data_IF_251874269873
#
_entry.id   IF_251874269873
#
_cell.length_a   1.000
_cell.length_b   1.000
_cell.length_c   1.000
_cell.angle_alpha   90.00
_cell.angle_beta   90.00
_cell.angle_gamma   90.00
#
_symmetry.space_group_name_H-M   'P 1'
#
loop_
_entity.id
_entity.type
_entity.pdbx_description
1 polymer ?
#
# COMPACT_ATOMS: atom_id res chain seq x y z
N UNK A 1 -7.05 -5.91 12.28
CA UNK A 1 -6.50 -7.54 11.62
C UNK A 1 -7.55 -7.83 10.30
N UNK A 2 -9.03 -7.39 10.34
CA UNK A 2 -9.97 -8.65 9.87
C UNK A 2 -9.81 -7.80 8.38
N UNK A 3 -9.90 -6.67 8.38
CA UNK A 3 -9.59 -6.09 6.76
C UNK A 3 -8.29 -5.77 6.15
N UNK A 4 -6.93 -5.91 6.73
CA UNK A 4 -6.27 -6.73 5.74
C UNK A 4 -6.07 -7.61 4.88
N UNK A 5 -6.82 -8.55 6.00
CA UNK A 5 -6.77 -9.69 5.59
C UNK A 5 -8.20 -9.97 4.37
N UNK A 6 -9.31 -9.46 4.16
CA UNK A 6 -10.58 -8.67 3.17
C UNK A 6 -9.88 -8.39 2.24
N UNK A 7 -8.65 -7.59 1.92
CA UNK A 7 -8.22 -6.72 0.83
C UNK A 7 -6.71 -8.22 0.43
N UNK A 8 -6.39 -8.66 1.21
CA UNK A 8 -5.48 -9.86 0.62
C UNK A 8 -6.68 -11.05 -0.17
N UNK A 9 -7.21 -11.44 0.24
CA UNK A 9 -8.85 -12.61 -0.73
C UNK A 9 -8.89 -11.37 -1.69
N UNK A 10 -9.35 -9.94 -1.80
CA UNK A 10 -9.73 -9.54 -2.86
C UNK A 10 -8.80 -9.29 -4.12
N UNK A 11 -7.52 -9.24 -3.84
CA UNK A 11 -6.34 -9.08 -4.36
C UNK A 11 -5.95 -10.62 -4.63
N UNK A 12 -6.18 -11.58 -4.14
CA UNK A 12 -5.93 -13.13 -4.34
C UNK A 12 -7.08 -13.12 -5.97
N UNK A 13 -7.97 -13.06 -5.27
CA UNK A 13 -9.38 -13.21 -6.23
C UNK A 13 -9.36 -12.82 -7.58
N UNK A 14 -8.91 -11.42 -7.53
CA UNK A 14 -8.33 -10.60 -8.64
C UNK A 14 -6.81 -11.42 -9.83
N UNK A 15 -6.01 -12.28 -8.54
CA UNK A 15 -5.04 -13.42 -9.10
C UNK A 15 -5.55 -14.21 -10.06
N UNK A 16 -6.50 -14.73 -9.46
CA UNK A 16 -6.83 -16.06 -9.77
C UNK A 16 -7.99 -16.09 -10.91
N UNK A 17 -8.63 -15.11 -11.14
CA UNK A 17 -9.47 -14.34 -12.79
C UNK A 17 -8.41 -14.30 -13.61
N UNK A 18 -7.00 -13.72 -13.32
CA UNK A 18 -6.37 -13.29 -14.28
C UNK A 18 -5.44 -14.26 -14.47
N UNK A 19 -4.77 -15.52 -14.04
CA UNK A 19 -4.58 -16.66 -14.48
C UNK A 19 -5.53 -17.47 -15.26
N UNK A 20 -6.63 -17.29 -14.55
CA UNK A 20 -7.91 -18.66 -14.95
C UNK A 20 -7.81 -17.59 -17.05
N UNK A 21 -8.18 -16.87 -16.96
CA UNK A 21 -7.96 -15.71 -18.22
C UNK A 21 -6.84 -16.40 -18.99
N UNK A 22 -5.42 -16.56 -18.33
CA UNK A 22 -4.18 -16.24 -18.99
C UNK A 22 -4.38 -17.46 -19.33
N UNK A 23 -4.89 -18.60 -18.88
CA UNK A 23 -5.05 -20.47 -19.40
C UNK A 23 -5.85 -20.61 -20.03
N UNK A 24 -7.14 -19.80 -20.43
CA UNK A 24 -7.83 -20.04 -21.57
C UNK A 24 -6.99 -19.35 -23.12
N UNK A 25 -6.35 -18.06 -22.44
CA UNK A 25 -5.98 -17.52 -23.80
C UNK A 25 -4.40 -18.84 -24.19
N UNK A 26 -3.82 -19.19 -23.16
CA UNK A 26 -3.00 -20.54 -23.80
C UNK A 26 -3.65 -21.41 -24.43
N UNK A 27 -4.65 -21.84 -23.80
CA UNK A 27 -5.44 -23.35 -24.93
C UNK A 27 -5.84 -22.62 -26.23
N UNK A 28 -6.36 -21.62 -26.24
CA UNK A 28 -6.79 -20.78 -27.78
C UNK A 28 -5.47 -20.83 -28.46
N UNK A 29 -4.52 -20.57 -27.78
CA UNK A 29 -3.40 -20.42 -29.02
C UNK A 29 -3.05 -21.65 -29.32
N UNK A 30 -2.77 -22.56 -28.57
CA UNK A 30 -1.86 -24.27 -28.37
C UNK A 30 -3.35 -25.44 -29.04
N UNK A 31 -4.55 -25.35 -29.03
CA UNK A 31 -5.51 -26.06 -29.53
C UNK A 31 -6.36 -26.05 -29.93
N UNK A 32 -7.02 -24.54 -30.39
CA UNK A 32 -7.90 -24.21 -30.96
C UNK A 32 -9.60 -24.53 -30.20
N UNK A 33 -9.57 -24.97 -29.33
CA UNK A 33 -10.81 -25.12 -28.90
C UNK A 33 -10.41 -25.02 -27.01
N UNK A 34 -11.76 -24.30 -26.56
CA UNK A 34 -12.15 -24.11 -25.40
C UNK A 34 -12.23 -25.36 -24.39
N UNK A 35 -11.84 -25.32 -23.52
CA UNK A 35 -11.87 -26.90 -22.63
C UNK A 35 -12.14 -26.22 -21.03
N UNK A 36 -12.74 -26.70 -20.47
CA UNK A 36 -12.74 -26.16 -19.12
C UNK A 36 -11.69 -26.98 -18.56
N UNK A 37 -10.76 -27.44 -18.77
CA UNK A 37 -9.55 -27.93 -18.19
C UNK A 37 -8.60 -26.27 -18.30
N UNK A 38 -8.52 -25.42 -19.04
CA UNK A 38 -7.79 -24.32 -18.65
C UNK A 38 -8.26 -23.47 -17.55
N UNK A 39 -9.33 -23.81 -17.37
CA UNK A 39 -9.79 -22.61 -15.92
C UNK A 39 -9.41 -23.58 -14.74
N UNK A 40 -9.28 -24.89 -14.92
CA UNK A 40 -8.90 -25.86 -13.69
C UNK A 40 -7.71 -25.68 -13.50
N UNK A 41 -6.71 -25.57 -14.21
CA UNK A 41 -5.60 -25.16 -13.90
C UNK A 41 -4.70 -24.15 -13.86
N UNK A 42 -5.50 -22.86 -14.00
CA UNK A 42 -4.97 -21.31 -13.80
C UNK A 42 -5.77 -20.95 -13.04
N UNK A 43 -7.07 -21.46 -12.16
CA UNK A 43 -7.01 -21.29 -10.42
C UNK A 43 -6.16 -21.36 -9.73
N UNK A 44 -5.92 -22.94 -9.32
CA UNK A 44 -5.15 -23.28 -8.72
C UNK A 44 -3.30 -22.41 -8.69
N UNK A 45 -3.00 -22.40 -9.88
CA UNK A 45 -1.56 -21.28 -10.18
C UNK A 45 -2.17 -20.15 -9.11
N UNK A 46 -3.35 -19.46 -9.79
CA UNK A 46 -3.53 -18.28 -9.19
C UNK A 46 -3.73 -18.05 -7.24
N UNK A 47 -3.77 -19.00 -6.85
CA UNK A 47 -4.48 -19.45 -5.68
C UNK A 47 -2.73 -19.88 -4.95
N UNK A 48 -2.49 -20.63 -5.94
CA UNK A 48 -0.63 -20.97 -5.34
C UNK A 48 0.01 -19.82 -5.40
N UNK A 49 0.28 -18.96 -6.60
CA UNK A 49 1.11 -17.59 -6.51
C UNK A 49 0.67 -16.50 -5.22
N UNK A 50 -1.04 -16.34 -5.78
CA UNK A 50 -1.65 -15.56 -4.56
C UNK A 50 -1.43 -15.54 -2.89
N UNK A 51 -1.39 -16.61 -2.80
CA UNK A 51 -0.68 -17.22 -1.40
C UNK A 51 0.61 -17.23 -0.87
N UNK A 52 1.55 -17.39 -1.92
CA UNK A 52 2.90 -17.09 -1.93
C UNK A 52 3.56 -15.53 -1.42
N UNK A 53 2.59 -14.57 -2.46
CA UNK A 53 2.31 -13.45 -2.38
C UNK A 53 2.15 -12.78 -1.66
N UNK A 54 1.56 -13.11 -1.33
CA UNK A 54 0.32 -12.04 0.08
C UNK A 54 0.64 -12.32 1.30
N UNK A 55 0.74 -13.75 1.60
CA UNK A 55 1.18 -14.12 2.57
C UNK A 55 2.36 -15.45 3.10
N UNK A 56 2.85 -15.53 2.64
CA UNK A 56 4.50 -16.03 2.69
C UNK A 56 5.12 -14.80 2.75
N UNK A 57 5.54 -13.99 1.37
CA UNK A 57 6.54 -13.17 1.29
C UNK A 57 6.73 -12.10 1.91
N UNK A 58 5.05 -11.52 2.64
CA UNK A 58 5.76 -10.24 3.49
C UNK A 58 6.40 -10.74 4.83
N UNK A 59 5.30 -11.73 5.41
CA UNK A 59 6.44 -12.45 6.67
C UNK A 59 7.15 -12.88 6.74
N UNK A 60 7.77 -13.85 5.19
CA UNK A 60 9.62 -13.97 5.44
C UNK A 60 10.45 -13.11 5.75
N UNK A 61 11.16 -13.62 6.56
CA UNK A 61 12.93 -12.82 6.82
C UNK A 61 13.55 -12.62 6.17
N UNK A 62 13.02 -12.75 5.15
CA UNK A 62 14.20 -12.77 3.54
C UNK A 62 13.66 -11.03 3.55
N UNK A 63 15.03 -10.37 3.35
CA UNK A 63 14.98 -8.61 3.86
C UNK A 63 14.80 -7.94 1.75
N UNK A 64 13.96 -8.83 1.49
CA UNK A 64 13.39 -8.56 -0.16
C UNK A 64 12.65 -6.73 -0.42
N UNK A 65 12.44 -6.33 1.07
CA UNK A 65 11.98 -4.92 0.63
C UNK A 65 12.96 -4.28 0.74
N UNK A 66 14.69 -4.59 1.11
CA UNK A 66 16.27 -3.86 0.48
C UNK A 66 16.58 -4.17 -0.77
N UNK A 67 15.87 -4.87 -1.68
CA UNK A 67 16.70 -5.24 -3.09
C UNK A 67 15.90 -4.11 -3.89
N UNK A 68 16.71 -4.44 -5.02
CA UNK A 68 16.55 -3.53 -5.97
C UNK A 68 14.98 -3.84 -7.16
N UNK A 69 14.37 -3.11 -7.69
CA UNK A 69 13.11 -3.66 -8.49
C UNK A 69 13.84 -4.58 -8.99
N UNK A 70 14.43 -4.61 -9.83
CA UNK A 70 14.63 -5.65 -11.12
C UNK A 70 15.71 -7.16 -10.18
N UNK A 71 16.23 -6.96 -9.28
CA UNK A 71 16.21 -7.77 -8.53
C UNK A 71 15.12 -8.79 -7.95
N UNK A 72 13.82 -8.06 -7.52
CA UNK A 72 12.61 -8.71 -7.40
C UNK A 72 11.99 -9.00 -8.27
N UNK A 73 11.92 -8.72 -8.77
CA UNK A 73 11.03 -9.21 -10.79
C UNK A 73 11.54 -10.43 -10.73
N UNK A 74 13.40 -10.31 -11.02
CA UNK A 74 13.32 -11.34 -11.73
C UNK A 74 13.68 -12.97 -10.61
N UNK A 75 13.89 -12.72 -9.40
CA UNK A 75 14.10 -13.44 -7.83
C UNK A 75 12.61 -14.16 -8.25
N UNK A 76 11.42 -13.42 -8.02
CA UNK A 76 9.99 -13.53 -7.94
C UNK A 76 9.67 -14.53 -9.34
N UNK A 77 10.01 -13.79 -10.51
CA UNK A 77 9.68 -14.62 -11.71
C UNK A 77 9.98 -15.77 -11.73
N UNK A 78 11.33 -15.90 -11.55
CA UNK A 78 12.17 -17.25 -11.22
C UNK A 78 11.39 -18.52 -10.59
N UNK A 79 11.23 -17.94 -9.04
CA UNK A 79 10.55 -19.26 -8.16
C UNK A 79 9.25 -19.01 -8.50
N UNK A 80 8.09 -18.20 -8.66
CA UNK A 80 7.02 -18.88 -9.50
C UNK A 80 7.01 -19.48 -10.49
N UNK A 81 7.83 -19.30 -11.82
CA UNK A 81 8.22 -19.93 -12.62
C UNK A 81 8.40 -21.33 -12.41
N UNK A 82 9.48 -21.35 -11.71
CA UNK A 82 10.02 -22.89 -10.85
C UNK A 82 8.64 -23.95 -10.21
N UNK A 83 7.64 -23.23 -9.52
CA UNK A 83 7.28 -23.87 -9.11
C UNK A 83 5.78 -24.00 -9.41
N UNK A 84 5.55 -23.27 -10.94
CA UNK A 84 4.62 -23.53 -11.46
C UNK A 84 5.04 -24.90 -12.46
N UNK A 85 5.99 -25.03 -12.91
CA UNK A 85 7.07 -25.72 -13.31
C UNK A 85 6.90 -27.31 -12.49
N UNK A 86 7.32 -27.27 -11.70
CA UNK A 86 7.23 -28.28 -10.40
C UNK A 86 5.98 -28.84 -10.37
N UNK A 87 4.78 -27.96 -10.25
CA UNK A 87 3.20 -28.65 -9.95
C UNK A 87 3.20 -29.05 -11.65
N UNK A 88 3.23 -28.51 -12.61
CA UNK A 88 2.57 -29.08 -14.00
C UNK A 88 3.44 -30.52 -14.16
N UNK A 89 4.63 -30.30 -13.99
CA UNK A 89 5.39 -31.45 -14.35
C UNK A 89 4.72 -32.72 -12.86
N UNK A 90 4.39 -32.82 -12.00
CA UNK A 90 4.46 -33.46 -10.77
C UNK A 90 2.02 -33.98 -11.60
N UNK A 91 1.65 -33.12 -11.98
CA UNK A 91 0.09 -33.10 -12.78
C UNK A 91 0.54 -34.34 -14.24
N UNK A 92 1.77 -33.84 -14.84
CA UNK A 92 2.34 -34.44 -16.38
C UNK A 92 2.52 -35.77 -15.65
N UNK A 93 3.35 -36.05 -14.60
CA UNK A 93 3.64 -37.55 -13.89
C UNK A 93 2.02 -38.13 -13.49
N UNK A 94 1.51 -37.84 -12.95
CA UNK A 94 0.08 -38.14 -12.39
C UNK A 94 -0.60 -39.00 -13.31
N UNK A 95 -0.62 -37.89 -14.49
CA UNK A 95 -1.84 -38.01 -15.29
C UNK A 95 -1.09 -39.23 -16.55
N UNK A 96 0.17 -39.05 -16.45
CA UNK A 96 0.45 -40.29 -17.31
C UNK A 96 0.46 -41.77 -16.60
N UNK A 97 0.99 -41.74 -15.40
CA UNK A 97 0.45 -43.10 -14.47
C UNK A 97 -0.98 -43.82 -14.51
N UNK A 98 -1.75 -42.19 -14.42
CA UNK A 98 -3.26 -42.70 -14.91
C UNK A 98 -3.82 -43.38 -16.09
N UNK A 99 -2.85 -43.11 -17.08
CA UNK A 99 -3.18 -43.20 -18.22
C UNK A 99 -2.28 -44.60 -18.95
N UNK A 100 -1.63 -45.24 -18.16
CA UNK A 100 -0.52 -46.26 -18.40
C UNK A 100 0.56 -46.37 -19.23
N UNK A 101 1.01 -44.72 -18.98
CA UNK A 101 2.26 -44.81 -19.59
C UNK A 101 3.62 -44.77 -18.67
N UNK A 102 4.97 -44.97 -19.40
CA UNK A 102 5.86 -45.75 -18.35
C UNK A 102 6.59 -44.40 -18.03
N UNK A 103 7.00 -44.14 -17.16
CA UNK A 103 8.32 -43.09 -16.22
C UNK A 103 9.60 -43.03 -17.57
N UNK A 104 10.01 -44.21 -18.67
CA UNK A 104 10.80 -43.56 -19.38
C UNK A 104 10.51 -42.34 -20.81
N UNK A 105 9.38 -42.12 -20.82
CA UNK A 105 8.20 -41.20 -21.57
C UNK A 105 8.44 -39.89 -21.03
N UNK A 106 8.68 -40.05 -20.05
CA UNK A 106 8.78 -38.71 -19.09
C UNK A 106 10.12 -37.21 -19.76
N UNK A 107 11.28 -38.04 -19.93
CA UNK A 107 12.27 -37.34 -20.82
C UNK A 107 11.80 -36.49 -22.43
N UNK A 108 10.94 -37.18 -22.76
CA UNK A 108 10.20 -36.55 -24.50
C UNK A 108 9.46 -35.63 -24.03
N UNK A 109 8.23 -36.07 -22.67
CA UNK A 109 7.35 -35.02 -22.67
C UNK A 109 8.43 -33.74 -22.19
N UNK A 110 8.67 -33.61 -21.44
CA UNK A 110 9.12 -32.65 -20.90
C UNK A 110 10.68 -31.82 -21.75
N UNK A 111 10.86 -32.49 -22.83
CA UNK A 111 11.69 -31.96 -24.08
C UNK A 111 10.69 -31.65 -25.27
N UNK A 112 9.56 -31.80 -25.03
CA UNK A 112 8.33 -31.17 -26.52
C UNK A 112 8.63 -30.44 -26.33
N UNK A 113 8.16 -29.48 -27.63
CA UNK A 113 8.09 -28.37 -27.95
C UNK A 113 6.57 -27.22 -27.16
N UNK A 114 6.02 -28.10 -26.85
CA UNK A 114 4.68 -27.74 -26.21
C UNK A 114 4.86 -27.14 -24.52
N UNK A 115 5.67 -27.90 -23.76
CA UNK A 115 6.07 -28.00 -22.28
C UNK A 115 7.58 -26.75 -22.20
N UNK A 116 8.14 -26.34 -23.74
CA UNK A 116 9.11 -25.25 -23.84
C UNK A 116 8.01 -24.20 -24.05
N UNK A 117 6.92 -24.19 -24.38
CA UNK A 117 5.86 -23.29 -25.04
C UNK A 117 5.26 -23.11 -23.65
N UNK A 118 4.50 -23.94 -22.71
CA UNK A 118 4.65 -23.48 -21.47
C UNK A 118 4.95 -23.17 -20.64
N UNK A 119 6.54 -23.15 -20.18
CA UNK A 119 7.25 -22.69 -19.73
C UNK A 119 7.75 -20.94 -20.27
N UNK A 120 7.81 -20.65 -21.30
CA UNK A 120 7.98 -19.41 -21.93
C UNK A 120 6.87 -18.42 -21.69
N UNK A 121 5.28 -19.03 -22.19
CA UNK A 121 4.37 -18.42 -21.53
C UNK A 121 4.06 -18.04 -19.90
N UNK A 122 4.33 -19.17 -19.08
CA UNK A 122 4.06 -19.07 -17.90
C UNK A 122 5.16 -17.78 -17.41
N UNK A 123 6.52 -17.90 -17.83
CA UNK A 123 7.45 -16.66 -17.41
C UNK A 123 7.38 -15.46 -17.78
N UNK A 124 6.49 -15.38 -19.18
CA UNK A 124 5.66 -14.13 -19.45
C UNK A 124 4.71 -13.60 -18.86
N UNK A 125 3.63 -14.10 -18.23
CA UNK A 125 2.62 -14.12 -17.87
C UNK A 125 2.74 -13.84 -16.27
N UNK A 126 3.72 -14.48 -15.80
CA UNK A 126 4.11 -14.46 -13.90
C UNK A 126 5.14 -13.36 -13.95
N UNK A 127 6.03 -13.25 -14.98
CA UNK A 127 6.50 -11.54 -15.21
C UNK A 127 5.84 -10.38 -15.00
N UNK A 128 5.15 -10.35 -15.77
CA UNK A 128 4.24 -9.53 -16.11
C UNK A 128 2.98 -9.07 -15.10
N UNK A 129 2.71 -10.50 -14.27
CA UNK A 129 1.66 -10.12 -13.23
C UNK A 129 2.85 -9.30 -11.60
N UNK A 130 4.27 -9.72 -11.57
CA UNK A 130 5.21 -9.33 -10.71
C UNK A 130 5.39 -7.80 -10.87
N UNK A 131 5.07 -7.56 -12.24
CA UNK A 131 5.74 -6.29 -12.68
C UNK A 131 4.92 -4.92 -12.42
N UNK A 132 3.48 -5.49 -12.97
CA UNK A 132 2.57 -4.70 -12.03
C UNK A 132 2.13 -4.86 -10.71
N UNK A 133 2.12 -6.06 -9.96
CA UNK A 133 1.99 -6.00 -8.44
C UNK A 133 3.33 -4.47 -8.06
N UNK A 134 4.62 -4.83 -8.64
CA UNK A 134 5.33 -3.82 -7.82
C UNK A 134 5.54 -2.09 -8.35
N UNK A 135 4.70 -2.23 -10.03
CA UNK A 135 4.53 -0.99 -10.16
C UNK A 135 2.92 -0.33 -9.22
N UNK A 136 2.21 -1.24 -8.92
CA UNK A 136 1.24 -0.77 -8.03
C UNK A 136 1.52 -0.57 -6.55
N UNK A 137 2.34 -0.89 -5.97
CA UNK A 137 3.43 -0.50 -4.35
C UNK A 137 4.33 0.42 -4.76
N UNK A 138 4.75 0.85 -5.91
CA UNK A 138 5.79 2.30 -6.09
C UNK A 138 4.64 3.40 -6.44
N UNK A 139 3.48 3.32 -7.03
CA UNK A 139 2.76 4.41 -7.65
C UNK A 139 1.89 4.62 -6.01
N UNK A 140 1.14 3.51 -5.55
CA UNK A 140 0.29 3.53 -4.66
C UNK A 140 -0.83 2.84 -4.76
N UNK A 141 -1.74 2.20 -3.79
CA UNK A 141 -3.07 1.69 -3.82
C UNK A 141 -4.07 2.16 -4.53
N UNK A 142 -3.93 1.48 -5.95
CA UNK A 142 -5.50 1.78 -6.81
C UNK A 142 -5.60 3.38 -8.06
N UNK A 143 -4.11 3.54 -7.35
CA UNK A 143 -3.44 4.99 -8.66
C UNK A 143 -3.51 4.28 -9.93
N UNK A 144 -2.86 3.22 -10.18
CA UNK A 144 -2.93 3.08 -11.53
C UNK A 144 -4.60 3.02 -12.06
N UNK A 145 -5.26 2.81 -11.68
CA UNK A 145 -7.11 3.04 -11.89
C UNK A 145 -7.78 4.01 -12.01
N UNK A 146 -7.41 4.93 -11.17
CA UNK A 146 -7.85 6.35 -11.35
C UNK A 146 -6.72 6.78 -12.88
N UNK A 147 -5.98 6.18 -13.40
CA UNK A 147 -5.34 7.00 -14.47
C UNK A 147 -5.92 5.98 -15.72
N UNK A 148 -6.28 4.75 -15.54
CA UNK A 148 -6.82 3.99 -16.37
C UNK A 148 -8.33 4.29 -16.83
N UNK A 149 -9.14 4.92 -15.36
CA UNK A 149 -10.50 4.78 -15.87
C UNK A 149 -10.68 6.28 -16.11
N UNK A 150 -10.05 7.26 -16.35
CA UNK A 150 -9.35 8.77 -16.46
C UNK A 150 -10.18 9.39 -15.37
N UNK A 151 -10.33 9.32 -13.85
CA UNK A 151 -11.16 9.76 -13.16
C UNK A 151 -10.71 10.90 -12.75
N UNK A 152 -9.16 11.69 -13.01
CA UNK A 152 -9.01 12.63 -12.83
C UNK A 152 -8.51 13.48 -13.88
N UNK A 153 -8.64 12.59 -15.27
CA UNK A 153 -8.62 13.36 -16.74
C UNK A 153 -9.22 15.29 -16.45
N UNK A 154 -10.47 15.29 -16.21
CA UNK A 154 -10.76 16.25 -15.71
C UNK A 154 -10.38 17.00 -14.47
N UNK A 155 -10.40 18.01 -13.77
CA UNK A 155 -10.65 18.41 -12.30
C UNK A 155 -12.00 18.09 -11.88
N UNK A 156 -12.06 17.59 -10.88
CA UNK A 156 -12.75 17.49 -10.17
C UNK A 156 -12.67 18.15 -8.34
N UNK A 157 -13.94 18.49 -7.90
CA UNK A 157 -14.05 19.12 -6.88
C UNK A 157 -14.41 17.86 -5.61
N UNK A 158 -13.89 17.48 -5.14
CA UNK A 158 -13.90 16.26 -3.48
C UNK A 158 -13.70 17.47 -2.43
N UNK A 159 -14.34 16.82 -1.36
CA UNK A 159 -14.53 16.74 -0.19
C UNK A 159 -13.67 15.70 0.52
N UNK A 160 -12.39 15.83 1.04
CA UNK A 160 -11.38 15.34 2.03
C UNK A 160 -11.31 16.40 3.06
N UNK A 161 -10.16 14.53 3.95
CA UNK A 161 -9.87 14.94 5.30
C UNK A 161 -8.38 14.92 4.46
N UNK A 162 -7.48 16.05 5.38
CA UNK A 162 -5.91 16.03 4.93
C UNK A 162 -5.60 16.06 6.71
N UNK A 163 -4.43 14.85 6.59
CA UNK A 163 -3.20 14.90 7.99
C UNK A 163 -1.82 15.37 7.50
N UNK A 164 -1.26 16.18 7.74
CA UNK A 164 0.13 16.47 8.16
C UNK A 164 0.95 15.77 9.16
N UNK A 165 1.73 14.52 9.23
CA UNK A 165 2.50 13.46 10.32
C UNK A 165 3.92 13.97 10.01
N UNK A 166 4.11 14.36 11.19
CA UNK A 166 5.58 15.37 11.00
C UNK A 166 6.57 15.08 12.32
N UNK A 167 7.54 14.40 12.35
CA UNK A 167 8.04 14.00 13.10
C UNK A 167 8.87 15.27 14.01
N UNK A 168 9.30 14.86 15.54
CA UNK A 168 9.68 15.71 16.05
C UNK A 168 11.11 15.98 15.87
N UNK A 169 11.57 16.89 16.05
CA UNK A 169 13.13 17.77 16.51
C UNK A 169 13.67 16.56 14.67
N UNK A 170 13.11 16.32 13.95
CA UNK A 170 13.96 15.73 13.03
C UNK A 170 15.23 16.11 12.59
N UNK A 171 15.82 17.91 12.94
CA UNK A 171 16.81 18.14 12.47
C UNK A 171 18.05 17.63 13.47
N UNK A 172 17.65 17.22 14.76
CA UNK A 172 18.67 17.19 15.61
C UNK A 172 18.78 15.77 15.32
N UNK A 173 17.72 15.08 15.25
CA UNK A 173 18.35 13.57 14.90
C UNK A 173 18.94 13.43 13.69
N UNK A 174 18.85 13.87 12.61
CA UNK A 174 19.59 13.92 11.77
C UNK A 174 20.97 14.45 11.97
N UNK A 175 21.18 15.43 12.50
CA UNK A 175 22.64 15.40 13.18
C UNK A 175 22.88 14.43 13.38
N UNK A 176 22.72 13.92 15.25
CA UNK A 176 23.09 12.89 15.22
C UNK A 176 23.25 11.63 14.59
N UNK A 177 22.57 10.69 13.88
CA UNK A 177 22.88 9.86 13.66
C UNK A 177 23.18 10.40 12.20
N UNK A 178 23.68 10.90 11.66
CA UNK A 178 23.74 11.48 9.75
C UNK A 178 23.01 11.08 8.98
N UNK A 179 23.64 11.53 7.38
CA UNK A 179 21.88 11.40 6.44
C UNK A 179 21.89 9.91 6.35
N UNK A 180 22.55 9.14 6.47
CA UNK A 180 22.64 7.66 5.66
C UNK A 180 21.69 7.38 7.16
N UNK A 181 21.70 7.28 8.19
CA UNK A 181 21.38 6.89 9.60
C UNK A 181 20.02 7.34 9.47
N UNK A 182 19.23 8.28 9.41
CA UNK A 182 18.41 9.31 9.36
C UNK A 182 16.88 9.11 8.41
N UNK A 183 17.55 8.33 7.11
CA UNK A 183 17.10 8.10 5.92
C UNK A 183 16.59 6.25 6.56
N UNK A 184 17.59 5.38 7.28
CA UNK A 184 17.24 4.23 7.42
C UNK A 184 15.92 4.35 8.25
N UNK A 185 16.40 5.56 9.33
CA UNK A 185 15.51 5.91 10.44
C UNK A 185 14.08 5.79 9.97
N UNK A 186 14.10 6.71 8.92
CA UNK A 186 12.42 7.40 8.08
C UNK A 186 12.13 6.05 7.49
N UNK A 187 13.10 5.09 7.07
CA UNK A 187 12.76 4.26 6.31
C UNK A 187 11.91 3.27 7.18
N UNK A 188 12.15 2.84 8.31
CA UNK A 188 11.79 1.94 9.17
C UNK A 188 10.39 2.54 9.80
N UNK A 189 10.27 3.86 10.30
CA UNK A 189 9.74 4.54 10.24
C UNK A 189 8.20 4.62 9.66
N UNK A 190 8.50 5.17 8.01
CA UNK A 190 7.15 4.78 7.22
C UNK A 190 6.51 3.67 6.72
N UNK A 191 7.31 2.30 7.12
CA UNK A 191 6.82 1.13 7.34
C UNK A 191 5.95 0.99 8.45
N UNK A 192 5.93 1.29 9.88
CA UNK A 192 5.16 1.25 10.97
C UNK A 192 4.05 2.12 10.57
N UNK A 193 3.50 3.56 9.76
CA UNK A 193 2.21 3.89 9.32
C UNK A 193 1.86 2.56 7.93
N UNK A 194 2.20 2.02 7.67
CA UNK A 194 1.56 1.07 6.56
C UNK A 194 0.62 0.46 6.88
N UNK A 195 0.78 -0.48 7.94
CA UNK A 195 -0.73 -0.85 8.74
C UNK A 195 -1.71 -0.37 8.89
N UNK A 196 -1.75 0.98 9.64
CA UNK A 196 -2.50 1.80 9.98
C UNK A 196 -3.14 2.18 9.09
N UNK A 197 -2.64 3.16 7.75
CA UNK A 197 -2.88 3.33 6.50
C UNK A 197 -4.10 2.25 6.01
N UNK A 198 -3.33 1.27 5.88
CA UNK A 198 -4.54 0.11 4.77
C UNK A 198 -6.11 -0.13 6.26
N UNK A 199 -5.67 -0.03 7.05
CA UNK A 199 -6.68 -0.41 8.34
C UNK A 199 -7.94 0.24 8.24
N UNK A 200 -7.19 1.98 8.55
CA UNK A 200 -8.04 3.36 7.96
C UNK A 200 -8.81 3.77 6.78
N UNK A 201 -8.28 3.06 5.59
CA UNK A 201 -8.56 3.56 4.40
C UNK A 201 -8.13 4.98 4.04
N UNK A 202 -7.03 5.36 4.62
CA UNK A 202 -6.24 6.12 4.22
C UNK A 202 -5.15 6.29 2.87
N UNK A 203 -5.25 7.30 2.29
CA UNK A 203 -4.56 7.08 1.21
C UNK A 203 -3.21 8.12 1.32
N UNK A 204 -1.92 7.53 1.35
CA UNK A 204 -0.66 8.25 1.47
C UNK A 204 -0.49 9.17 0.03
N UNK A 205 -0.65 10.01 0.34
CA UNK A 205 -0.57 11.58 -0.80
C UNK A 205 1.07 11.76 -1.29
N UNK A 206 1.67 11.97 0.07
CA UNK A 206 3.09 12.14 -0.61
C UNK A 206 3.87 11.97 0.90
N UNK A 207 5.40 11.80 0.26
CA UNK A 207 6.80 11.70 1.62
C UNK A 207 7.20 12.96 1.38
N UNK A 208 7.51 14.02 1.94
CA UNK A 208 8.33 15.31 2.29
C UNK A 208 8.94 15.10 3.39
N UNK A 209 10.67 14.89 3.34
CA UNK A 209 11.98 14.76 4.27
C UNK A 209 11.25 13.77 5.02
N UNK A 210 10.97 14.18 6.30
CA UNK A 210 10.30 13.36 7.51
C UNK A 210 9.11 13.54 7.49
N UNK A 211 8.19 14.30 6.96
CA UNK A 211 7.02 14.44 6.94
C UNK A 211 6.22 13.18 6.55
N UNK A 212 5.17 12.54 5.83
CA UNK A 212 3.77 12.21 5.77
C UNK A 212 2.71 12.88 5.55
N UNK A 213 2.12 13.07 4.44
CA UNK A 213 0.81 13.67 4.18
C UNK A 213 0.10 12.59 3.75
N UNK A 214 -1.19 12.39 4.58
CA UNK A 214 -2.22 11.31 4.28
C UNK A 214 -3.32 12.05 3.83
N UNK A 215 -4.37 11.26 3.17
CA UNK A 215 -5.69 11.76 3.07
C UNK A 215 -6.55 10.88 2.93
N UNK A 216 -7.97 10.83 3.34
CA UNK A 216 -9.16 10.10 2.68
C UNK A 216 -9.95 10.88 2.42
N UNK A 217 -11.11 9.87 1.75
CA UNK A 217 -12.49 10.59 1.48
C UNK A 217 -13.69 11.40 2.95
N UNK A 218 -14.19 11.72 2.40
CA UNK A 218 -14.97 12.25 4.27
C UNK A 218 -15.86 11.19 4.13
N UNK A 219 -16.02 10.43 3.64
CA UNK A 219 -16.94 9.16 4.04
C UNK A 219 -15.75 7.89 4.74
N UNK A 220 -14.89 7.56 4.01
CA UNK A 220 -13.79 7.00 4.77
C UNK A 220 -12.95 7.28 5.82
N UNK A 221 -12.60 8.91 6.49
CA UNK A 221 -12.10 9.53 7.45
C UNK A 221 -13.13 9.48 8.53
N UNK A 222 -14.12 9.96 8.34
CA UNK A 222 -15.32 10.14 9.65
C UNK A 222 -15.16 8.35 9.88
N UNK A 223 -15.84 7.50 8.75
CA UNK A 223 -16.47 6.45 9.72
C UNK A 223 -15.00 5.95 10.50
N UNK A 224 -15.95 5.50 11.73
CA UNK A 224 -15.25 4.93 13.05
C UNK A 224 -14.25 6.15 13.52
N UNK A 225 -14.00 7.24 13.24
CA UNK A 225 -13.43 7.83 13.24
C UNK A 225 -11.60 7.89 12.65
N UNK A 226 -12.05 6.94 11.31
CA UNK A 226 -10.32 6.38 10.95
C UNK A 226 -9.45 7.54 10.52
N UNK A 227 -9.53 8.98 10.43
CA UNK A 227 -8.31 9.49 10.23
C UNK A 227 -7.73 9.94 11.42
N UNK A 228 -8.32 9.63 12.81
CA UNK A 228 -7.28 10.22 14.19
C UNK A 228 -6.99 8.68 14.51
N UNK A 229 -7.81 7.41 14.05
CA UNK A 229 -7.52 6.31 14.29
C UNK A 229 -6.36 6.03 13.93
N UNK A 230 -5.71 6.37 13.02
CA UNK A 230 -4.62 6.51 11.98
C UNK A 230 -3.72 6.86 12.98
N UNK A 231 -3.33 8.07 13.96
CA UNK A 231 -2.82 8.40 14.11
C UNK A 231 -2.04 7.72 15.33
N UNK A 232 -3.30 7.57 16.04
CA UNK A 232 -3.27 6.68 17.04
C UNK A 232 -2.43 5.45 17.50
N UNK A 233 -2.80 4.45 15.93
CA UNK A 233 -2.29 3.14 15.97
C UNK A 233 -0.85 3.34 15.71
N UNK A 234 -0.24 4.37 14.69
CA UNK A 234 0.60 4.58 14.25
C UNK A 234 1.79 5.05 15.60
N UNK A 235 1.42 5.58 16.50
CA UNK A 235 1.66 6.00 17.80
C UNK A 235 2.24 4.69 18.26
N UNK A 236 0.94 3.94 18.83
CA UNK A 236 1.37 2.90 19.26
C UNK A 236 2.01 1.75 18.97
N UNK A 237 2.30 1.95 17.07
CA UNK A 237 3.50 0.89 17.12
C UNK A 237 4.77 1.59 16.90
N UNK A 238 5.02 3.10 17.14
CA UNK A 238 6.33 3.62 17.89
C UNK A 238 6.37 3.18 19.19
N UNK A 239 5.57 2.97 20.17
CA UNK A 239 5.86 2.93 21.38
C UNK A 239 6.25 1.51 21.46
N UNK A 240 5.21 0.47 20.80
CA UNK A 240 5.39 -1.13 21.12
C UNK A 240 7.02 -1.45 20.65
N UNK A 241 7.72 -0.94 19.49
CA UNK A 241 8.90 -0.89 19.18
C UNK A 241 9.93 -0.21 19.97
N UNK A 242 9.75 0.65 20.99
CA UNK A 242 10.83 1.74 21.58
C UNK A 242 12.16 1.44 21.62
N UNK A 243 12.21 0.13 22.27
CA UNK A 243 13.27 -0.89 22.73
C UNK A 243 14.50 -0.71 21.60
N UNK A 244 13.82 -1.07 19.94
CA UNK A 244 13.80 -1.47 18.81
C UNK A 244 14.82 -0.55 18.58
N UNK A 245 13.95 0.85 18.53
CA UNK A 245 14.41 2.26 18.02
C UNK A 245 15.71 2.48 18.98
N UNK A 246 15.69 2.58 19.95
CA UNK A 246 16.62 2.71 21.00
C UNK A 246 17.93 1.95 21.13
N UNK A 247 17.72 0.54 20.89
CA UNK A 247 19.08 -0.10 20.47
C UNK A 247 19.46 0.27 19.45
N UNK A 248 18.97 0.79 17.97
CA UNK A 248 19.44 0.74 16.87
C UNK A 248 19.65 2.02 16.45
N UNK A 249 19.20 3.04 16.70
CA UNK A 249 19.39 4.44 16.55
C UNK A 249 19.40 5.32 17.89
N UNK A 250 19.28 4.75 19.14
CA UNK A 250 19.42 5.38 20.19
C UNK A 250 18.42 7.02 20.45
N UNK A 251 16.97 6.64 19.39
CA UNK A 251 16.32 7.58 19.96
C UNK A 251 14.70 7.06 19.47
N UNK A 252 13.86 7.43 20.43
CA UNK A 252 12.98 7.09 20.28
C UNK A 252 11.72 8.03 18.61
N UNK A 253 11.28 7.58 17.81
CA UNK A 253 10.77 8.71 17.08
C UNK A 253 9.59 9.05 17.49
N UNK A 254 8.96 10.73 17.67
CA UNK A 254 7.85 11.00 18.35
C UNK A 254 7.50 11.71 17.06
N UNK A 255 6.16 11.91 16.71
CA UNK A 255 5.38 12.49 16.10
C UNK A 255 4.25 13.38 16.23
N UNK A 256 3.79 14.41 15.36
CA UNK A 256 2.64 15.99 15.32
C UNK A 256 2.04 15.95 14.47
N UNK A 257 0.37 15.64 14.58
CA UNK A 257 -0.41 15.62 13.31
C UNK A 257 -1.11 16.68 13.14
N UNK A 258 -1.32 18.04 12.42
CA UNK A 258 -2.32 18.34 11.88
C UNK A 258 -3.59 17.27 11.26
N UNK A 259 -4.63 17.85 11.42
CA UNK A 259 -5.73 17.61 10.38
C UNK A 259 -6.69 18.49 10.08
N UNK A 260 -7.19 18.48 9.06
CA UNK A 260 -8.69 19.64 8.54
C UNK A 260 -8.89 18.76 7.39
N UNK A 261 -9.99 19.24 7.41
CA UNK A 261 -11.68 18.94 6.56
C UNK A 261 -11.45 19.90 5.80
N UNK A 262 -11.97 19.99 4.43
CA UNK A 262 -12.86 20.54 3.00
C UNK A 262 -12.50 20.23 1.82
N UNK A 263 -12.81 21.30 1.01
CA UNK A 263 -12.74 20.79 -0.46
C UNK A 263 -11.83 21.04 -1.27
N UNK A 264 -11.34 20.21 -1.84
CA UNK A 264 -10.26 20.44 -2.95
C UNK A 264 -10.24 19.76 -4.31
N UNK A 265 -9.81 20.85 -5.19
CA UNK A 265 -9.97 19.76 -6.45
C UNK A 265 -8.99 18.75 -6.63
N UNK A 266 -9.03 17.29 -7.21
CA UNK A 266 -8.20 17.19 -7.59
C UNK A 266 -8.30 16.78 -9.07
N UNK A 267 -6.62 16.73 -9.37
CA UNK A 267 -6.66 16.92 -10.96
C UNK A 267 -5.56 16.06 -11.30
N UNK A 268 -5.30 15.66 -12.56
CA UNK A 268 -3.73 15.59 -12.83
C UNK A 268 -2.97 16.40 -14.14
N UNK A 269 -1.83 16.48 -13.24
CA UNK A 269 -1.31 17.66 -13.87
C UNK A 269 0.15 16.80 -13.87
N UNK A 270 0.62 17.48 -15.21
CA UNK A 270 2.10 17.47 -16.01
C UNK A 270 2.28 16.67 -17.21
N UNK A 271 2.90 17.24 -17.76
CA UNK A 271 3.28 16.13 -19.03
C UNK A 271 4.44 15.21 -19.05
N UNK A 272 5.93 15.79 -18.51
CA UNK A 272 6.96 15.04 -18.57
C UNK A 272 6.78 13.92 -17.46
N UNK A 273 6.41 14.17 -16.28
CA UNK A 273 5.76 13.63 -15.01
C UNK A 273 4.20 13.76 -14.80
N UNK A 274 3.76 12.88 -15.19
CA UNK A 274 1.73 13.02 -14.38
C UNK A 274 2.00 12.59 -13.61
N UNK A 275 1.13 12.96 -12.27
CA UNK A 275 0.93 12.95 -10.85
C UNK A 275 -0.76 13.65 -10.57
N UNK A 276 -1.30 12.91 -9.77
CA UNK A 276 -2.56 13.24 -9.43
C UNK A 276 -2.37 14.01 -8.50
N UNK A 277 -2.59 15.66 -8.38
CA UNK A 277 -2.47 16.26 -7.07
C UNK A 277 -3.97 17.51 -6.64
N UNK A 278 -3.91 17.72 -5.51
CA UNK A 278 -5.00 17.89 -4.65
C UNK A 278 -4.35 19.68 -3.97
N UNK A 279 -5.74 20.11 -5.16
CA UNK A 279 -5.21 21.59 -4.71
C UNK A 279 -6.67 22.27 -3.95
N UNK A 280 -6.58 22.74 -2.88
CA UNK A 280 -7.15 24.00 -2.16
C UNK A 280 -6.50 24.36 -0.54
N UNK A 281 -6.74 25.00 -0.30
CA UNK A 281 -6.63 25.60 1.17
C UNK A 281 -6.72 24.44 2.18
N UNK A 282 -7.91 23.95 2.13
CA UNK A 282 -7.77 22.19 2.89
C UNK A 282 -6.01 21.98 2.83
N UNK A 283 -5.47 21.52 2.31
CA UNK A 283 -4.34 20.80 2.14
C UNK A 283 -3.03 21.92 3.29
N UNK A 284 -2.88 23.42 2.56
CA UNK A 284 -2.44 24.18 3.24
C UNK A 284 -2.92 24.40 4.83
N UNK A 285 -3.94 24.80 5.13
CA UNK A 285 -4.50 24.47 6.75
C UNK A 285 -4.18 23.75 7.34
N UNK A 286 -3.91 22.07 6.76
CA UNK A 286 -3.89 21.34 7.82
C UNK A 286 -2.46 20.77 8.16
N UNK A 287 -1.68 21.15 7.21
CA UNK A 287 0.36 21.59 6.97
C UNK A 287 0.28 22.68 8.64
N UNK A 288 -0.69 24.10 8.66
CA UNK A 288 -0.22 25.05 9.39
C UNK A 288 -0.83 24.75 10.69
N UNK A 289 -2.05 23.69 11.00
CA UNK A 289 -2.02 23.10 12.24
C UNK A 289 -1.51 22.46 12.66
N UNK A 290 -0.18 21.61 12.00
CA UNK A 290 0.33 21.11 12.20
C UNK A 290 1.68 21.63 12.97
N UNK A 291 1.65 22.69 12.08
CA UNK A 291 2.71 23.59 13.05
C UNK A 291 2.40 24.39 14.14
N UNK A 292 1.34 24.33 14.36
CA UNK A 292 1.13 24.74 15.82
C UNK A 292 0.70 24.31 17.16
N UNK A 293 1.32 22.42 16.31
CA UNK A 293 1.47 21.35 17.48
C UNK A 293 2.69 21.69 18.42
N UNK A 294 3.67 22.36 18.19
CA UNK A 294 4.60 22.82 18.50
C UNK A 294 4.49 23.69 19.84
N UNK A 295 3.67 24.71 19.05
CA UNK A 295 3.53 25.74 20.18
C UNK A 295 2.45 25.42 21.19
N UNK A 296 1.77 24.73 21.12
CA UNK A 296 0.81 24.62 22.26
C UNK A 296 0.97 22.91 22.70
N UNK A 297 2.13 22.27 22.95
CA UNK A 297 2.60 21.11 23.32
C UNK A 297 1.65 19.92 22.95
N UNK A 298 0.66 19.72 21.82
CA UNK A 298 -0.03 19.03 21.64
C UNK A 298 0.69 17.80 20.61
N UNK A 299 0.27 16.46 20.42
CA UNK A 299 0.52 16.11 19.58
C UNK A 299 -0.22 15.65 18.37
N UNK A 300 -1.39 16.16 18.28
CA UNK A 300 -2.78 15.99 17.30
C UNK A 300 -3.69 17.20 17.62
N UNK A 301 -3.59 17.95 16.39
CA UNK A 301 -4.33 19.33 16.62
C UNK A 301 -5.29 19.23 15.42
N UNK A 302 -6.90 19.37 15.78
CA UNK A 302 -7.69 19.18 14.62
C UNK A 302 -8.56 20.63 14.71
N UNK A 303 -9.00 20.90 13.12
CA UNK A 303 -9.62 22.08 13.20
C UNK A 303 -11.46 22.32 13.28
N UNK A 304 -11.70 22.72 14.30
CA UNK A 304 -13.27 23.13 14.60
C UNK A 304 -14.21 22.46 13.24
N UNK A 305 -13.94 22.28 12.31
CA UNK A 305 -14.78 21.73 11.38
C UNK A 305 -14.76 19.93 11.15
N UNK A 306 -13.12 19.26 11.37
CA UNK A 306 -13.33 18.15 11.25
C UNK A 306 -13.82 17.57 13.16
N UNK A 307 -14.16 18.50 14.21
CA UNK A 307 -14.08 18.52 15.38
C UNK A 307 -15.55 18.46 15.31
N UNK A 308 -16.69 19.22 14.59
CA UNK A 308 -18.06 19.06 14.53
C UNK A 308 -18.33 17.50 14.27
N UNK A 309 -17.72 16.73 13.77
CA UNK A 309 -17.72 15.61 12.95
C UNK A 309 -17.34 14.79 13.85
N UNK A 310 -16.67 15.17 14.45
CA UNK A 310 -15.95 13.85 15.43
C UNK A 310 -16.51 13.92 16.82
N UNK A 311 -16.85 14.95 17.37
CA UNK A 311 -17.31 15.18 18.40
C UNK A 311 -17.98 14.21 19.10
N UNK A 312 -18.95 13.48 18.72
CA UNK A 312 -19.76 12.55 19.15
C UNK A 312 -19.18 11.14 19.41
N UNK A 313 -17.99 11.00 18.78
CA UNK A 313 -17.48 9.79 18.55
C UNK A 313 -17.09 9.41 19.68
N UNK A 314 -17.49 7.47 20.15
CA UNK A 314 -16.88 7.78 21.76
C UNK A 314 -15.27 7.25 21.82
N UNK A 315 -14.88 7.05 22.96
CA UNK A 315 -13.43 6.83 23.48
C UNK A 315 -12.41 7.85 22.71
N UNK A 316 -13.09 9.25 22.40
CA UNK A 316 -12.17 10.36 22.22
C UNK A 316 -12.03 11.23 23.57
N UNK A 317 -10.89 12.12 23.81
CA UNK A 317 -11.12 12.77 24.77
C UNK A 317 -10.92 14.46 24.29
N UNK A 318 -11.37 16.04 24.28
CA UNK A 318 -11.45 16.78 23.58
C UNK A 318 -10.99 17.71 24.13
N UNK A 319 -10.25 18.60 23.97
CA UNK A 319 -9.51 20.02 24.44
C UNK A 319 -10.17 21.42 23.83
N UNK A 320 -10.36 21.67 23.55
CA UNK A 320 -10.06 23.38 22.92
C UNK A 320 -8.90 24.34 23.31
N UNK A 321 -8.29 24.30 22.20
CA UNK A 321 -6.77 25.05 22.68
C UNK A 321 -7.23 26.05 22.09
N UNK A 322 -7.53 27.00 21.00
CA UNK A 322 -7.59 28.36 20.86
C UNK A 322 -8.36 28.63 19.46
N UNK A 323 -8.08 30.00 19.04
CA UNK A 323 -8.80 30.10 17.87
C UNK A 323 -7.79 30.89 17.40
N UNK A 324 -7.08 30.70 16.21
CA UNK A 324 -5.83 30.83 15.28
C UNK A 324 -5.66 31.66 14.11
N UNK A 325 -5.63 32.80 13.66
CA UNK A 325 -5.71 33.35 12.30
C UNK A 325 -4.35 32.93 11.92
N UNK A 326 -4.72 31.40 10.50
CA UNK A 326 -3.89 31.05 10.03
C UNK A 326 -3.31 31.92 9.01
N UNK A 327 -1.62 32.05 8.65
CA UNK A 327 -1.47 32.89 7.35
C UNK A 327 -2.12 32.50 6.24
N UNK A 328 -2.64 34.01 5.64
CA UNK A 328 -3.28 33.37 3.98
C UNK A 328 -4.76 32.51 4.52
N UNK A 329 -5.38 32.70 5.66
CA UNK A 329 -6.46 32.63 5.82
C UNK A 329 -7.51 33.85 6.29
N UNK A 330 -8.93 34.14 5.44
CA UNK A 330 -9.43 35.39 6.26
C UNK A 330 -10.16 35.17 7.05
N UNK A 331 -10.36 33.87 7.86
CA UNK A 331 -11.05 33.30 8.63
C UNK A 331 -10.22 32.76 9.90
N UNK A 332 -10.36 33.24 11.18
CA UNK A 332 -9.85 32.18 12.26
C UNK A 332 -10.26 31.12 11.87
N UNK A 333 -9.28 29.99 12.66
CA UNK A 333 -9.66 28.58 12.86
C UNK A 333 -9.32 28.22 13.80
N UNK A 334 -10.74 27.71 14.58
CA UNK A 334 -10.45 27.06 16.11
C UNK A 334 -10.03 25.65 15.89
N UNK A 335 -8.81 25.51 16.94
CA UNK A 335 -8.40 24.32 16.98
C UNK A 335 -8.75 23.46 18.55
N UNK A 336 -8.62 22.28 18.19
CA UNK A 336 -9.03 21.35 19.13
C UNK A 336 -8.35 20.07 19.28
N UNK A 337 -7.49 20.29 20.53
CA UNK A 337 -6.82 18.33 21.06
C UNK A 337 -7.88 17.57 21.39
N UNK A 338 -7.10 16.01 20.77
CA UNK A 338 -7.63 14.97 20.83
C UNK A 338 -6.51 13.77 21.25
N UNK A 339 -7.20 13.26 22.45
CA UNK A 339 -6.32 12.24 23.02
C UNK A 339 -7.28 10.73 22.74
N UNK A 340 -7.15 10.09 22.40
CA UNK A 340 -7.49 8.76 22.70
C UNK A 340 -7.49 8.12 24.54
N UNK A 341 -9.14 7.61 24.24
CA UNK A 341 -9.52 7.53 26.19
C UNK A 341 -9.06 5.83 26.20
#
# INVERSE_FOLDING_TARGET
MHRNFLRKLRTLGLICLFTSFAGIVYQLINEERLSYHSVLFGLPLGLGFGLLELFVFPNSKLQVRRWSFTRILIFKTVVYTAAIYTVSLTVTVIAGFAEGHHISELPAVLTSPSHLILILYTLLIYGLLVFFLQIENLLGEGVIWKFISGKYHEPREEERIFMFLDMYSSTTVAEKLGHKGFYNLLNEVFHEISEPVIQTKAEIYQYVGDEVVLTWSIKHGLENANCLKTFFMFKENLISKSDHYLKTFGVVPQFKAGMHLGNVVCAQIGDTKRQIVYNGDVVNTASRIQDQCKKYQRDCLVSGDLFKQLQNYNGLTWERVDTVALRGKENAVDLYSVTAT
#
